data_IF_602451435307
#
_entry.id   IF_602451435307
#
_cell.length_a   1.000
_cell.length_b   1.000
_cell.length_c   1.000
_cell.angle_alpha   90.00
_cell.angle_beta   90.00
_cell.angle_gamma   90.00
#
_symmetry.space_group_name_H-M   'P 1'
#
loop_
_entity.id
_entity.type
_entity.pdbx_description
1 polymer ?
#
# COMPACT_ATOMS: atom_id res chain seq x y z
N UNK A 1 5.66 10.26 -4.44
CA UNK A 1 4.24 10.19 -5.91
C UNK A 1 3.73 11.48 -5.67
N UNK A 2 3.00 11.68 -6.77
CA UNK A 2 2.40 13.47 -6.97
C UNK A 2 1.28 12.84 -7.67
N UNK A 3 0.14 13.42 -7.11
CA UNK A 3 -1.35 12.94 -7.83
C UNK A 3 -1.83 13.90 -8.91
N UNK A 4 -2.31 13.87 -10.01
CA UNK A 4 -3.02 12.20 -9.45
C UNK A 4 -2.58 11.25 -10.25
N UNK A 5 -2.64 9.76 -9.50
CA UNK A 5 -1.75 8.74 -9.65
C UNK A 5 -2.61 7.76 -10.39
N UNK A 6 -1.77 7.03 -11.21
CA UNK A 6 -2.48 5.53 -11.81
C UNK A 6 -1.46 4.42 -11.25
N UNK A 7 -2.21 3.36 -10.74
CA UNK A 7 -1.47 2.37 -9.73
C UNK A 7 -2.47 1.04 -10.55
N UNK A 8 -1.37 -0.11 -10.57
CA UNK A 8 -1.92 -1.29 -10.68
C UNK A 8 -1.89 -2.23 -9.05
N UNK A 9 -3.37 -2.71 -8.89
CA UNK A 9 -3.28 -4.15 -7.72
C UNK A 9 -3.84 -5.20 -8.08
N UNK A 10 -3.07 -6.53 -8.22
CA UNK A 10 -3.79 -7.90 -8.16
C UNK A 10 -4.22 -8.37 -7.07
N UNK A 11 -5.27 -8.73 -7.18
CA UNK A 11 -5.73 -9.50 -5.75
C UNK A 11 -6.42 -10.90 -5.85
N UNK A 12 -5.92 -11.48 -4.72
CA UNK A 12 -6.73 -12.90 -4.90
C UNK A 12 -7.78 -13.19 -4.25
N UNK A 13 -8.05 -12.15 -3.69
CA UNK A 13 -9.49 -11.88 -2.55
C UNK A 13 -9.16 -11.62 -1.07
N UNK A 14 -7.48 -11.60 -0.83
CA UNK A 14 -7.11 -12.02 0.94
C UNK A 14 -6.65 -10.29 1.14
N UNK A 15 -6.51 -9.56 0.00
CA UNK A 15 -5.67 -8.03 0.23
C UNK A 15 -6.97 -6.88 0.17
N UNK A 16 -6.62 -6.30 1.07
CA UNK A 16 -7.46 -5.41 0.95
C UNK A 16 -6.51 -4.13 0.75
N UNK A 17 -7.56 -3.19 -0.27
CA UNK A 17 -7.03 -1.54 -0.55
C UNK A 17 -6.85 -1.14 1.06
N UNK A 18 -6.09 -0.22 1.15
CA UNK A 18 -5.69 0.37 2.41
C UNK A 18 -6.04 2.00 2.01
N UNK A 19 -6.99 2.56 2.02
CA UNK A 19 -7.73 4.04 1.08
C UNK A 19 -6.91 5.22 1.54
N UNK A 20 -6.36 4.84 3.42
CA UNK A 20 -5.72 5.70 3.74
C UNK A 20 -4.52 6.78 3.17
N UNK A 21 -4.07 5.19 2.88
CA UNK A 21 -2.20 5.65 1.86
C UNK A 21 -2.74 5.47 0.71
N UNK A 22 -3.41 5.33 -0.29
CA UNK A 22 -3.65 5.09 -1.66
C UNK A 22 -3.79 3.87 -2.09
N UNK A 23 -3.62 2.73 -1.57
CA UNK A 23 -3.01 1.34 -1.83
C UNK A 23 -2.12 1.22 -1.55
N UNK A 24 -1.06 2.00 -0.98
CA UNK A 24 0.88 1.74 -1.33
C UNK A 24 1.31 0.56 -0.92
N UNK A 25 0.56 -0.42 0.41
CA UNK A 25 1.18 -1.44 0.44
C UNK A 25 1.00 -2.48 -0.47
N UNK A 26 0.08 -2.46 -1.71
CA UNK A 26 -0.55 -3.53 -2.32
C UNK A 26 -0.61 -3.10 -3.77
N UNK A 27 0.27 -1.88 -4.00
CA UNK A 27 0.52 -1.42 -5.38
C UNK A 27 1.86 -2.56 -6.14
N UNK A 28 1.36 -2.52 -7.43
CA UNK A 28 2.25 -3.09 -8.33
C UNK A 28 3.42 -2.02 -8.87
N UNK A 29 2.70 -1.46 -9.18
CA UNK A 29 3.45 0.16 -9.83
C UNK A 29 2.50 1.16 -10.37
N UNK A 30 2.83 1.89 -10.27
CA UNK A 30 2.15 2.98 -10.93
C UNK A 30 3.08 4.12 -11.47
N UNK A 31 1.89 5.58 -11.93
CA UNK A 31 2.85 6.50 -12.51
C UNK A 31 2.29 7.98 -12.40
N UNK A 32 2.07 8.85 -12.51
CA UNK A 32 1.75 10.51 -12.32
C UNK A 32 0.89 10.84 -13.08
N UNK A 33 -0.12 10.80 -13.85
CA UNK A 33 -1.10 11.21 -14.46
C UNK A 33 -2.08 12.61 -14.46
N UNK A 34 -2.02 13.60 -15.01
CA UNK A 34 -2.30 14.92 -15.05
C UNK A 34 -3.95 14.53 -15.52
N UNK A 35 -4.92 13.81 -15.41
CA UNK A 35 -6.16 13.67 -16.07
C UNK A 35 -7.17 14.38 -15.92
N UNK A 36 -7.61 15.29 -14.88
CA UNK A 36 -8.63 16.13 -14.22
C UNK A 36 -8.38 17.56 -15.45
N UNK A 37 -9.80 18.05 -15.76
CA UNK A 37 -9.97 19.59 -16.23
C UNK A 37 -9.22 19.66 -17.69
N UNK A 38 -9.07 19.09 -18.04
CA UNK A 38 -8.46 19.14 -19.88
C UNK A 38 -8.97 19.29 -20.66
N UNK A 39 -8.62 20.17 -22.00
CA UNK A 39 -9.60 20.38 -22.73
C UNK A 39 -9.27 19.73 -24.03
N UNK A 40 -9.10 18.33 -23.89
CA UNK A 40 -8.84 17.48 -25.04
C UNK A 40 -9.25 15.97 -24.84
N UNK A 41 -9.49 14.79 -25.14
CA UNK A 41 -9.61 13.72 -24.95
C UNK A 41 -8.79 12.71 -23.97
N UNK A 42 -8.72 12.02 -23.11
CA UNK A 42 -7.78 11.58 -22.41
C UNK A 42 -8.14 9.89 -22.76
N UNK A 43 -6.64 8.96 -23.09
CA UNK A 43 -7.33 7.25 -23.55
C UNK A 43 -6.33 6.77 -22.01
N UNK A 44 -7.13 5.76 -21.83
CA UNK A 44 -5.92 4.46 -21.17
C UNK A 44 -6.18 3.57 -21.88
N UNK A 45 -4.84 2.24 -22.14
CA UNK A 45 -4.84 1.46 -22.72
C UNK A 45 -4.18 0.41 -21.96
N UNK A 46 -4.85 -0.58 -21.49
CA UNK A 46 -4.93 -1.60 -20.44
C UNK A 46 -4.18 -2.44 -21.63
N UNK A 47 -2.87 -3.51 -21.56
CA UNK A 47 -2.45 -4.59 -22.74
C UNK A 47 -2.07 -5.69 -21.48
N UNK A 48 -2.53 -6.94 -21.81
CA UNK A 48 -2.64 -8.41 -21.00
C UNK A 48 -1.99 -8.97 -22.18
N UNK A 49 -0.54 -9.18 -22.13
CA UNK A 49 -0.23 -10.17 -23.30
C UNK A 49 0.97 -11.09 -22.55
N UNK A 50 0.55 -12.68 -22.73
CA UNK A 50 2.22 -13.53 -22.34
C UNK A 50 2.45 -13.01 -21.02
N UNK A 51 1.63 -13.22 -19.48
CA UNK A 51 1.00 -12.79 -18.77
C UNK A 51 2.61 -11.71 -18.07
N UNK A 52 1.96 -10.40 -19.05
CA UNK A 52 2.63 -9.04 -18.86
C UNK A 52 1.28 -8.24 -19.13
N UNK A 53 1.48 -7.52 -17.65
CA UNK A 53 0.48 -6.00 -17.65
C UNK A 53 1.24 -5.02 -18.10
N UNK A 54 0.57 -4.49 -19.23
CA UNK A 54 1.35 -3.00 -19.50
C UNK A 54 -0.08 -1.69 -19.40
N UNK A 55 0.52 -1.00 -18.75
CA UNK A 55 -0.48 0.38 -18.90
C UNK A 55 -0.10 1.67 -19.66
N UNK A 56 -0.91 2.36 -20.80
CA UNK A 56 0.03 3.11 -21.65
C UNK A 56 -1.15 4.12 -21.37
N UNK A 57 -0.54 5.40 -21.89
CA UNK A 57 -1.76 6.46 -21.71
C UNK A 57 -1.28 8.02 -22.74
N UNK A 58 -2.60 8.45 -23.36
CA UNK A 58 -2.51 8.98 -24.00
C UNK A 58 -2.98 10.62 -23.16
N UNK A 59 -2.44 11.96 -22.50
CA UNK A 59 -3.13 12.61 -21.33
C UNK A 59 -2.31 13.98 -21.84
N UNK A 60 -1.92 13.90 -22.77
CA UNK A 60 -1.23 15.46 -23.49
C UNK A 60 -1.92 15.64 -25.17
N UNK A 61 -3.06 15.06 -25.48
CA UNK A 61 -3.56 15.43 -26.62
C UNK A 61 -2.93 15.42 -27.84
N UNK A 62 -1.64 14.36 -27.73
CA UNK A 62 -0.88 14.44 -29.01
C UNK A 62 -1.11 12.97 -29.42
N UNK A 63 -1.97 12.27 -29.10
CA UNK A 63 -2.15 11.04 -29.90
C UNK A 63 -0.78 10.09 -29.80
N UNK A 64 -0.40 10.08 -28.55
CA UNK A 64 0.65 9.86 -28.64
C UNK A 64 0.98 8.44 -27.24
N UNK A 65 1.30 7.70 -27.42
CA UNK A 65 0.68 6.51 -26.08
C UNK A 65 2.12 6.65 -24.72
N UNK A 66 1.88 7.03 -24.09
CA UNK A 66 3.12 7.16 -23.00
C UNK A 66 3.35 5.72 -22.08
N UNK A 67 4.08 4.62 -21.85
CA UNK A 67 4.12 3.71 -20.83
C UNK A 67 3.81 4.53 -19.54
N UNK A 68 3.25 3.60 -18.62
CA UNK A 68 2.72 3.93 -17.11
C UNK A 68 3.34 3.12 -16.05
N UNK A 69 3.20 1.75 -16.23
CA UNK A 69 3.02 0.39 -15.65
C UNK A 69 3.61 -0.78 -16.70
N UNK A 70 4.28 -1.25 -16.12
CA UNK A 70 5.06 -2.56 -16.91
C UNK A 70 5.16 -3.79 -16.48
N UNK A 71 4.51 -4.62 -16.03
CA UNK A 71 4.48 -5.63 -14.51
C UNK A 71 4.79 -6.90 -15.59
N UNK A 72 5.72 -7.86 -15.55
CA UNK A 72 6.17 -9.08 -15.69
C UNK A 72 5.01 -9.80 -14.56
N UNK A 73 5.67 -11.05 -15.53
CA UNK A 73 4.75 -12.49 -13.95
C UNK A 73 3.57 -12.40 -13.52
N UNK A 74 2.29 -11.65 -14.22
CA UNK A 74 1.05 -11.47 -13.78
C UNK A 74 0.31 -12.24 -14.16
N UNK A 75 -0.04 -13.33 -13.48
CA UNK A 75 -1.36 -14.41 -13.71
C UNK A 75 -2.70 -13.97 -13.45
N UNK A 76 -3.37 -14.27 -14.64
CA UNK A 76 -5.12 -13.77 -14.08
C UNK A 76 -5.88 -15.56 -14.47
N UNK A 77 -6.92 -15.96 -14.37
CA UNK A 77 -7.68 -16.34 -14.73
C UNK A 77 -8.21 -16.32 -16.02
N UNK A 78 -9.17 -17.14 -16.61
CA UNK A 78 -10.04 -17.00 -17.48
C UNK A 78 -11.49 -16.95 -16.66
N UNK A 79 -13.02 -15.92 -17.64
CA UNK A 79 -13.66 -15.93 -17.23
C UNK A 79 -14.07 -14.84 -16.37
N UNK A 80 -13.39 -13.64 -16.18
CA UNK A 80 -13.10 -11.99 -15.41
C UNK A 80 -14.20 -11.56 -16.51
N UNK A 81 -14.57 -9.92 -15.47
CA UNK A 81 -15.94 -9.74 -16.19
C UNK A 81 -14.65 -8.22 -16.05
N UNK A 82 -14.81 -7.27 -17.32
CA UNK A 82 -13.98 -6.27 -17.73
C UNK A 82 -15.33 -5.05 -16.98
N UNK A 83 -14.74 -4.03 -16.16
CA UNK A 83 -15.85 -3.22 -15.06
C UNK A 83 -14.77 -1.61 -14.74
N UNK A 84 -15.88 -0.78 -15.10
CA UNK A 84 -15.32 0.80 -14.27
C UNK A 84 -16.68 1.12 -13.28
N UNK A 85 -15.65 1.70 -12.43
CA UNK A 85 -16.46 2.29 -11.09
C UNK A 85 -15.94 3.68 -10.72
N UNK A 86 -16.02 4.23 -10.21
CA UNK A 86 -16.01 5.09 -9.45
C UNK A 86 -16.70 5.51 -8.16
N UNK A 87 -16.06 6.61 -7.32
CA UNK A 87 -16.46 6.77 -6.12
C UNK A 87 -15.83 8.61 -5.87
N UNK A 88 -17.15 9.18 -4.70
CA UNK A 88 -16.69 10.25 -4.55
C UNK A 88 -17.00 10.49 -2.86
N UNK A 89 -15.81 11.53 -2.07
CA UNK A 89 -16.13 11.47 -1.15
C UNK A 89 -16.68 13.21 -0.20
N UNK A 90 -15.99 13.79 0.80
CA UNK A 90 -15.56 14.94 0.96
C UNK A 90 -15.70 16.07 -0.18
N UNK A 91 -14.35 15.29 -0.63
CA UNK A 91 -14.31 16.09 -2.71
C UNK A 91 -15.00 15.47 -3.41
N UNK A 92 -15.51 15.94 -4.17
CA UNK A 92 -16.56 15.45 -5.51
C UNK A 92 -15.75 15.98 -7.01
N UNK A 93 -15.97 15.33 -8.06
CA UNK A 93 -15.56 15.51 -9.36
C UNK A 93 -16.64 14.85 -10.63
N UNK A 94 -16.43 15.09 -11.48
CA UNK A 94 -17.35 14.28 -12.62
C UNK A 94 -16.23 13.28 -13.42
N UNK A 95 -17.24 11.77 -13.04
CA UNK A 95 -16.06 10.69 -13.60
C UNK A 95 -16.46 9.79 -14.49
N UNK A 96 -16.35 10.48 -16.01
CA UNK A 96 -17.12 10.19 -17.21
C UNK A 96 -16.16 9.00 -18.01
N UNK A 97 -17.01 7.70 -18.51
CA UNK A 97 -16.13 7.27 -19.50
C UNK A 97 -17.31 7.22 -20.72
N UNK A 98 -16.55 7.42 -21.73
CA UNK A 98 -17.26 7.79 -23.29
C UNK A 98 -16.90 6.54 -23.68
N UNK A 99 -15.86 5.85 -23.70
CA UNK A 99 -15.89 4.40 -24.51
C UNK A 99 -15.19 3.47 -23.97
N UNK A 100 -15.30 2.22 -24.11
CA UNK A 100 -14.86 1.09 -23.29
C UNK A 100 -14.78 0.26 -24.42
N UNK A 101 -13.35 -0.15 -25.07
CA UNK A 101 -13.22 -1.02 -26.17
C UNK A 101 -12.20 -2.15 -26.06
N UNK A 102 -12.84 -3.37 -25.94
CA UNK A 102 -11.92 -4.38 -25.95
C UNK A 102 -11.54 -5.48 -27.27
N UNK A 103 -10.30 -5.80 -27.51
CA UNK A 103 -9.56 -6.04 -28.04
C UNK A 103 -8.87 -7.15 -28.18
N UNK A 104 -9.32 -8.67 -28.82
CA UNK A 104 -8.52 -10.01 -28.98
C UNK A 104 -6.96 -9.35 -29.24
N UNK A 105 -5.75 -10.11 -28.59
CA UNK A 105 -4.97 -9.83 -29.68
C UNK A 105 -4.32 -11.59 -29.46
N UNK A 106 -3.97 -11.76 -30.98
CA UNK A 106 -3.52 -13.01 -31.54
C UNK A 106 -1.72 -12.99 -31.04
N UNK A 107 -1.39 -13.59 -30.39
CA UNK A 107 -0.57 -13.81 -30.16
C UNK A 107 0.13 -16.00 -30.00
N UNK A 108 1.29 -16.10 -30.60
CA UNK A 108 1.39 -17.08 -30.94
C UNK A 108 2.11 -17.89 -29.17
N UNK A 109 1.30 -19.17 -28.77
CA UNK A 109 2.53 -19.25 -27.60
C UNK A 109 2.48 -20.82 -27.84
N UNK A 110 3.49 -21.26 -27.04
CA UNK A 110 3.98 -22.87 -27.13
C UNK A 110 2.53 -23.49 -26.22
N UNK A 111 2.54 -24.94 -26.49
CA UNK A 111 1.93 -25.63 -26.17
C UNK A 111 2.09 -25.85 -25.03
N UNK A 112 2.98 -25.79 -23.95
CA UNK A 112 3.39 -25.54 -22.25
C UNK A 112 2.54 -23.94 -21.65
N UNK A 113 3.53 -23.17 -22.49
CA UNK A 113 2.98 -21.66 -22.10
C UNK A 113 0.80 -21.93 -21.80
N UNK A 114 -0.11 -22.58 -22.92
CA UNK A 114 -1.24 -22.19 -22.98
C UNK A 114 -1.58 -23.25 -22.21
N UNK A 115 -0.71 -24.28 -21.66
CA UNK A 115 -1.62 -25.08 -20.54
C UNK A 115 -1.03 -24.34 -19.22
N UNK A 116 -0.02 -23.87 -19.41
CA UNK A 116 0.22 -22.95 -17.90
C UNK A 116 -0.66 -21.91 -17.65
N UNK A 117 -1.41 -21.29 -18.97
CA UNK A 117 -2.43 -20.23 -18.73
C UNK A 117 -3.96 -20.62 -18.46
N UNK A 118 -4.07 -21.88 -19.10
CA UNK A 118 -5.44 -22.76 -18.03
C UNK A 118 -5.42 -22.80 -17.21
N UNK A 119 -4.54 -23.32 -16.63
CA UNK A 119 -3.89 -24.12 -15.07
C UNK A 119 -4.24 -22.90 -14.19
N UNK A 120 -4.13 -21.41 -14.12
CA UNK A 120 -4.25 -20.67 -13.57
C UNK A 120 -5.82 -20.47 -12.88
N UNK A 121 -6.15 -20.47 -11.70
CA UNK A 121 -7.57 -20.30 -11.17
C UNK A 121 -7.20 -19.54 -10.07
N UNK A 122 -6.07 -18.73 -9.07
CA UNK A 122 -6.11 -17.62 -8.56
C UNK A 122 -4.99 -16.63 -9.35
N UNK A 123 -5.63 -15.56 -8.94
CA UNK A 123 -4.87 -14.38 -9.64
C UNK A 123 -3.36 -14.32 -8.88
N UNK A 124 -2.55 -14.18 -9.31
CA UNK A 124 -1.08 -13.81 -8.84
C UNK A 124 -0.19 -13.17 -9.39
N UNK A 125 1.06 -12.42 -8.93
CA UNK A 125 2.05 -11.76 -9.63
C UNK A 125 3.42 -12.66 -8.97
N UNK A 126 3.90 -13.17 -10.13
CA UNK A 126 5.67 -13.35 -9.31
C UNK A 126 6.42 -12.43 -9.10
N UNK A 127 6.76 -13.12 -7.66
CA UNK A 127 7.58 -12.29 -7.02
C UNK A 127 7.06 -10.94 -6.28
N UNK A 128 6.23 -10.89 -5.88
CA UNK A 128 5.32 -9.93 -5.56
C UNK A 128 5.62 -9.83 -4.05
N UNK A 129 6.18 -9.22 -3.43
CA UNK A 129 6.54 -8.77 -1.70
C UNK A 129 5.33 -8.50 -1.61
N UNK A 130 4.53 -9.16 -0.94
CA UNK A 130 3.40 -9.47 -0.37
C UNK A 130 3.73 -8.66 1.35
N UNK A 131 2.65 -7.26 1.85
CA UNK A 131 3.03 -6.73 3.05
C UNK A 131 2.79 -7.66 4.12
N UNK A 132 4.31 -7.19 5.06
CA UNK A 132 4.83 -8.20 6.06
C UNK A 132 3.43 -8.19 6.88
N UNK A 133 2.75 -8.96 6.81
CA UNK A 133 1.41 -9.16 7.81
C UNK A 133 2.09 -9.29 9.37
N UNK A 134 2.06 -8.11 9.87
CA UNK A 134 2.88 -7.76 11.12
C UNK A 134 3.48 -9.04 11.82
N UNK A 135 4.39 -9.80 11.58
CA UNK A 135 5.03 -10.44 12.17
C UNK A 135 5.25 -9.86 13.69
N UNK A 136 4.64 -10.71 14.50
CA UNK A 136 4.96 -10.44 15.82
C UNK A 136 6.17 -9.92 16.37
N UNK A 137 6.35 -8.65 17.07
CA UNK A 137 7.52 -8.19 17.07
C UNK A 137 8.46 -9.22 18.12
N UNK A 138 10.19 -9.16 17.51
CA UNK A 138 10.52 -10.38 18.15
C UNK A 138 10.63 -10.39 19.33
N UNK A 139 10.47 -11.47 20.38
CA UNK A 139 10.95 -11.83 21.56
C UNK A 139 12.03 -10.67 22.08
N UNK A 140 11.90 -9.75 22.88
CA UNK A 140 12.93 -8.88 23.55
C UNK A 140 13.85 -10.28 23.77
N UNK A 141 15.21 -10.00 23.36
CA UNK A 141 16.25 -10.79 24.41
C UNK A 141 16.57 -10.87 25.48
N UNK A 142 16.56 -11.87 26.20
CA UNK A 142 16.37 -11.98 27.74
C UNK A 142 17.01 -11.01 28.79
N UNK A 143 18.05 -10.84 27.98
CA UNK A 143 19.32 -9.48 28.50
C UNK A 143 18.79 -8.28 28.66
N UNK A 144 17.29 -7.69 27.17
CA UNK A 144 16.96 -6.49 27.35
C UNK A 144 16.22 -6.50 28.24
N UNK A 145 15.31 -7.83 28.24
CA UNK A 145 14.25 -7.51 29.46
C UNK A 145 14.72 -6.98 30.78
N UNK A 146 15.53 -8.22 31.30
CA UNK A 146 16.69 -8.19 32.51
C UNK A 146 16.91 -6.63 32.85
N UNK A 147 17.40 -5.83 31.85
CA UNK A 147 17.68 -4.48 31.81
C UNK A 147 16.99 -3.59 32.20
N UNK A 148 15.63 -3.57 31.36
CA UNK A 148 14.46 -3.11 31.27
C UNK A 148 14.05 -3.02 33.00
N UNK A 149 13.99 -3.65 33.34
CA UNK A 149 12.99 -4.50 34.70
C UNK A 149 14.04 -3.40 35.86
N UNK A 150 15.45 -3.94 35.64
CA UNK A 150 16.53 -4.09 36.72
C UNK A 150 16.40 -2.17 36.58
N UNK A 151 16.91 -1.67 35.79
CA UNK A 151 16.67 -0.16 35.28
C UNK A 151 14.89 0.34 36.07
N UNK A 152 13.98 0.04 35.49
CA UNK A 152 12.96 0.63 36.24
C UNK A 152 13.09 0.33 37.82
N UNK A 153 13.37 -0.49 38.37
CA UNK A 153 13.49 -0.93 39.62
C UNK A 153 14.37 -0.32 40.65
N UNK A 154 15.55 0.43 39.75
CA UNK A 154 16.60 0.91 40.16
C UNK A 154 16.09 2.38 40.66
N UNK A 155 15.44 3.10 39.61
CA UNK A 155 14.56 4.57 39.03
C UNK A 155 13.56 4.32 39.83
N UNK A 156 13.02 3.34 40.61
CA UNK A 156 11.99 3.54 41.48
C UNK A 156 12.33 3.81 42.86
N UNK A 157 13.42 2.83 43.39
CA UNK A 157 14.29 2.97 44.30
C UNK A 157 14.35 4.42 44.71
N UNK A 158 15.26 4.94 44.13
CA UNK A 158 15.96 6.70 44.15
C UNK A 158 14.52 7.82 44.05
N UNK A 159 13.48 7.12 43.18
CA UNK A 159 12.33 8.16 43.55
C UNK A 159 11.93 8.10 44.75
N UNK A 160 11.99 6.86 45.57
CA UNK A 160 11.27 6.72 46.61
C UNK A 160 12.36 7.56 48.03
N UNK A 161 13.84 7.10 47.62
CA UNK A 161 14.26 7.92 49.06
C UNK A 161 14.82 9.67 48.61
N UNK A 162 14.32 10.06 47.23
CA UNK A 162 14.16 11.42 46.84
C UNK A 162 13.11 12.00 47.01
N UNK A 163 12.14 11.06 47.17
CA UNK A 163 10.80 11.43 48.08
C UNK A 163 10.48 11.47 49.48
N UNK A 164 11.43 10.80 50.29
CA UNK A 164 11.90 10.48 51.47
C UNK A 164 12.40 12.09 51.94
N UNK A 165 13.12 12.20 51.23
CA UNK A 165 14.32 13.26 51.67
C UNK A 165 13.45 14.72 51.62
N UNK A 166 12.55 14.88 50.78
CA UNK A 166 12.18 16.16 50.32
C UNK A 166 11.06 16.20 51.34
N UNK A 167 10.04 14.86 51.79
CA UNK A 167 9.15 14.92 52.70
C UNK A 167 9.73 15.34 54.17
N UNK A 168 10.79 14.81 54.06
CA UNK A 168 11.63 14.85 55.73
C UNK A 168 12.13 16.68 55.71
N UNK A 169 12.88 17.19 54.69
CA UNK A 169 13.09 18.20 54.38
C UNK A 169 11.97 19.19 54.29
N UNK A 170 10.66 19.01 54.16
CA UNK A 170 9.64 19.85 53.81
C UNK A 170 8.82 20.25 55.68
N UNK A 171 8.98 18.24 56.08
CA UNK A 171 8.56 18.29 57.94
C UNK A 171 9.19 19.33 58.94
N UNK A 172 10.50 19.16 58.72
CA UNK A 172 11.42 20.22 59.08
C UNK A 172 11.35 21.95 58.78
N UNK A 173 10.85 22.21 57.74
CA UNK A 173 10.67 23.60 57.57
C UNK A 173 9.20 23.88 57.78
N UNK A 174 8.25 23.50 57.80
CA UNK A 174 7.24 23.60 58.12
C UNK A 174 6.48 23.88 59.85
N UNK A 175 7.88 22.66 61.05
CA UNK A 175 7.65 22.60 61.92
C UNK A 175 8.92 24.42 62.70
N UNK A 176 9.54 24.92 61.81
CA UNK A 176 10.07 26.25 62.82
C UNK A 176 9.28 27.17 61.90
N UNK A 177 8.17 27.01 61.52
CA UNK A 177 6.82 27.96 61.55
C UNK A 177 5.88 28.06 62.63
N UNK A 178 6.30 27.42 62.88
CA UNK A 178 5.52 27.78 64.70
C UNK A 178 5.93 28.04 66.16
N UNK A 179 6.80 28.37 65.97
CA UNK A 179 7.57 28.94 67.06
C UNK A 179 8.28 30.48 67.05
#
# INVERSE_FOLDING_TARGET
RVFPYISAMVNNGSLSYDHERDGRPTELGGCTAIVRNLHYDTFLVIRYVKRHLAIMMDIDGKHEWRDCIEVPGVRLPRGYYFGTSSITGDLSDNHDVISLKLFELTVERTPEEEKLHRDVFLPSVDNMKLPEMTAPLPPLSGLALFLIVFFSLVFSVFAIVIGLILYNKWQDQSRKRFY
#
